data_IF_076559052761
#
_entry.id   IF_076559052761
#
_cell.length_a   1.000
_cell.length_b   1.000
_cell.length_c   1.000
_cell.angle_alpha   90.00
_cell.angle_beta   90.00
_cell.angle_gamma   90.00
#
_symmetry.space_group_name_H-M   'P 1'
#
loop_
_entity.id
_entity.type
_entity.pdbx_description
1 polymer ?
#
# COMPACT_ATOMS: atom_id res chain seq x y z
N UNK A 1 -2.98 9.29 -15.29
CA UNK A 1 -4.11 8.61 -15.53
C UNK A 1 -4.28 7.20 -16.16
N UNK A 2 -4.33 6.31 -15.34
CA UNK A 2 -4.02 5.11 -16.03
C UNK A 2 -4.78 4.52 -17.19
N UNK A 3 -3.91 3.58 -18.28
CA UNK A 3 -4.79 3.38 -19.06
C UNK A 3 -5.67 2.25 -19.10
N UNK A 4 -6.20 2.05 -20.65
CA UNK A 4 -7.62 0.89 -20.33
C UNK A 4 -6.20 -0.31 -19.96
N UNK A 5 -6.73 -1.32 -18.75
CA UNK A 5 -6.14 -2.24 -18.07
C UNK A 5 -4.88 -2.00 -17.65
N UNK A 6 -4.63 -0.46 -17.25
CA UNK A 6 -3.30 -0.57 -16.46
C UNK A 6 -3.92 -1.14 -14.90
N UNK A 7 -2.09 -0.99 -14.20
CA UNK A 7 -2.56 -1.71 -12.73
C UNK A 7 -1.71 -0.65 -11.93
N UNK A 8 -1.52 -0.92 -10.45
CA UNK A 8 -0.76 0.29 -10.08
C UNK A 8 -0.53 -1.04 -9.63
N UNK A 9 0.66 -1.14 -8.90
CA UNK A 9 1.75 -2.29 -8.18
C UNK A 9 2.49 -1.32 -6.88
N UNK A 10 1.91 -2.19 -5.77
CA UNK A 10 2.47 -1.48 -4.38
C UNK A 10 3.52 -2.28 -3.53
N UNK A 11 4.53 -1.94 -3.48
CA UNK A 11 5.39 -2.56 -2.45
C UNK A 11 4.51 -2.29 -1.05
N UNK A 12 4.56 -2.84 0.08
CA UNK A 12 4.24 -2.16 1.36
C UNK A 12 4.61 -3.37 2.46
N UNK A 13 5.01 -2.59 3.37
CA UNK A 13 5.63 -3.13 4.66
C UNK A 13 4.49 -3.60 5.80
N UNK A 14 4.14 -5.09 5.77
CA UNK A 14 2.69 -5.73 6.35
C UNK A 14 3.09 -5.95 7.77
N UNK A 15 4.68 -5.13 8.49
CA UNK A 15 4.52 -5.18 9.91
C UNK A 15 4.21 -4.10 10.37
N UNK A 16 4.32 -3.92 11.91
CA UNK A 16 3.71 -3.02 12.31
C UNK A 16 4.86 -1.48 12.52
N UNK A 17 4.51 -0.50 12.19
CA UNK A 17 3.20 0.10 12.32
C UNK A 17 2.13 -0.15 10.95
N UNK A 18 3.24 -0.26 9.75
CA UNK A 18 3.30 0.42 8.40
C UNK A 18 1.47 -0.57 8.17
N UNK A 19 1.56 -2.00 8.22
CA UNK A 19 0.26 -2.38 8.24
C UNK A 19 -1.02 -1.84 9.19
N UNK A 20 -1.26 -0.38 9.92
CA UNK A 20 -2.02 -0.13 10.10
C UNK A 20 -2.72 1.06 9.05
N UNK A 21 -1.83 1.26 8.02
CA UNK A 21 -2.22 2.41 6.86
C UNK A 21 -2.91 1.93 6.16
N UNK A 22 -3.06 0.13 6.02
CA UNK A 22 -4.43 -0.20 5.65
C UNK A 22 -4.81 0.10 4.17
N UNK A 23 -3.47 -0.41 3.68
CA UNK A 23 -3.67 -0.05 1.53
C UNK A 23 -4.83 -0.31 0.87
N UNK A 24 -5.47 -1.53 0.74
CA UNK A 24 -6.39 -2.18 0.60
C UNK A 24 -7.72 -1.13 0.59
N UNK A 25 -8.03 -1.27 1.65
CA UNK A 25 -9.24 -0.29 1.77
C UNK A 25 -8.89 1.56 1.15
N UNK A 26 -7.71 2.07 1.41
CA UNK A 26 -7.37 3.26 0.54
C UNK A 26 -7.83 3.30 -0.98
N UNK A 27 -7.46 2.20 -1.76
CA UNK A 27 -7.39 1.36 -3.07
C UNK A 27 -8.32 1.56 -3.48
N UNK A 28 -9.96 0.86 -2.88
CA UNK A 28 -10.84 1.09 -3.03
C UNK A 28 -11.69 2.07 -2.87
N UNK A 29 -11.67 2.91 -1.95
CA UNK A 29 -12.00 4.27 -1.73
C UNK A 29 -11.32 5.35 -3.25
N UNK A 30 -10.41 4.84 -4.07
CA UNK A 30 -10.17 5.38 -5.06
C UNK A 30 -10.42 4.52 -6.53
N UNK A 31 -11.44 4.08 -6.43
CA UNK A 31 -12.13 2.80 -7.09
C UNK A 31 -11.04 2.21 -8.19
N UNK A 32 -10.29 1.22 -6.56
CA UNK A 32 -9.15 0.25 -7.00
C UNK A 32 -9.32 -0.86 -6.53
N UNK A 33 -9.23 -1.95 -7.02
CA UNK A 33 -9.69 -3.52 -6.40
C UNK A 33 -8.25 -3.84 -6.21
N UNK A 34 -8.32 -4.63 -5.45
CA UNK A 34 -7.04 -5.59 -5.25
C UNK A 34 -7.33 -7.16 -5.89
N UNK A 35 -6.12 -7.20 -7.21
CA UNK A 35 -6.03 -8.23 -7.88
C UNK A 35 -5.54 -9.29 -7.72
N UNK A 36 -4.04 -8.80 -6.59
CA UNK A 36 -3.35 -9.95 -6.35
C UNK A 36 -2.41 -9.38 -4.96
N UNK A 37 -2.32 -10.10 -3.86
CA UNK A 37 -1.02 -9.89 -3.13
C UNK A 37 0.19 -11.56 -3.19
N UNK A 38 1.22 -10.80 -3.28
CA UNK A 38 2.12 -11.75 -2.99
C UNK A 38 2.88 -11.37 -2.00
N UNK A 39 4.04 -12.04 -1.32
CA UNK A 39 5.10 -11.74 -0.68
C UNK A 39 6.12 -11.18 -1.51
N UNK A 40 6.74 -10.21 -0.72
CA UNK A 40 7.94 -9.58 -1.09
C UNK A 40 9.28 -10.07 -1.15
N UNK A 41 9.68 -11.13 -1.80
CA UNK A 41 11.21 -11.36 -1.93
C UNK A 41 12.43 -10.63 -2.83
N UNK A 42 13.20 -10.06 -1.93
CA UNK A 42 14.26 -9.23 -2.07
C UNK A 42 14.96 -10.42 -3.76
N UNK A 43 14.82 -11.76 -3.40
CA UNK A 43 15.62 -12.35 -4.63
C UNK A 43 14.87 -12.29 -6.21
N UNK A 44 13.51 -12.07 -5.89
CA UNK A 44 12.74 -11.90 -7.38
C UNK A 44 13.27 -10.80 -8.03
N UNK A 45 13.80 -9.70 -7.71
CA UNK A 45 14.39 -8.83 -8.10
C UNK A 45 15.74 -8.35 -8.03
N UNK A 46 16.92 -9.02 -8.75
CA UNK A 46 18.56 -8.71 -9.14
C UNK A 46 18.69 -7.26 -9.24
N UNK A 47 19.71 -6.91 -8.54
CA UNK A 47 20.15 -5.72 -8.29
C UNK A 47 19.34 -4.46 -7.66
N UNK A 48 18.25 -5.17 -6.74
CA UNK A 48 17.49 -4.35 -6.16
C UNK A 48 18.64 -3.81 -4.50
N UNK A 49 18.47 -3.03 -4.48
CA UNK A 49 19.27 -2.61 -3.04
C UNK A 49 18.71 -1.38 -2.73
N UNK A 50 17.95 -1.97 -1.08
CA UNK A 50 16.84 -0.35 -0.94
C UNK A 50 18.22 0.70 0.07
N UNK A 51 18.06 1.82 -0.01
CA UNK A 51 18.70 3.08 0.06
C UNK A 51 17.91 3.57 1.70
N UNK A 52 18.64 4.17 2.44
CA UNK A 52 18.14 5.29 3.39
C UNK A 52 17.52 6.87 2.42
N UNK A 53 16.68 7.20 2.77
CA UNK A 53 16.14 8.64 2.56
C UNK A 53 17.03 9.82 2.32
N UNK A 54 17.63 9.72 3.67
CA UNK A 54 18.23 10.72 3.98
C UNK A 54 19.58 10.52 5.57
N UNK A 55 20.50 11.42 5.60
CA UNK A 55 21.19 11.57 6.71
C UNK A 55 22.75 11.12 6.34
N UNK A 56 23.76 10.73 7.31
CA UNK A 56 25.10 10.22 7.13
C UNK A 56 25.42 8.92 6.56
N UNK A 57 23.92 8.11 6.57
CA UNK A 57 24.19 6.72 6.32
C UNK A 57 23.16 6.70 4.87
N UNK A 58 22.71 7.44 4.32
CA UNK A 58 21.25 7.70 3.09
C UNK A 58 21.89 6.68 2.37
N UNK A 59 23.54 6.05 1.61
CA UNK A 59 23.76 5.16 0.81
C UNK A 59 23.74 3.59 1.77
N UNK A 60 23.69 3.42 2.86
CA UNK A 60 23.32 2.29 3.15
C UNK A 60 22.32 1.63 3.38
N UNK A 61 22.06 0.23 3.30
CA UNK A 61 20.66 -0.64 3.12
C UNK A 61 20.28 -0.54 4.60
N UNK A 62 19.41 -1.02 4.78
CA UNK A 62 17.98 -1.30 5.98
C UNK A 62 17.44 -2.78 6.08
N UNK A 63 17.01 -3.45 7.15
CA UNK A 63 16.03 -4.38 7.23
C UNK A 63 14.96 -3.80 6.61
N UNK A 64 14.36 -4.70 5.35
CA UNK A 64 13.20 -4.82 4.59
C UNK A 64 12.16 -5.11 5.37
N UNK A 65 12.49 -6.18 6.10
CA UNK A 65 10.91 -6.78 7.09
C UNK A 65 10.22 -7.43 5.84
N UNK A 66 8.96 -7.80 6.58
CA UNK A 66 7.68 -8.11 6.18
C UNK A 66 7.24 -7.52 5.37
N UNK A 67 7.42 -7.64 3.88
CA UNK A 67 6.38 -6.57 3.00
C UNK A 67 5.57 -7.68 1.71
N UNK A 68 4.65 -7.05 1.26
CA UNK A 68 4.27 -7.67 0.13
C UNK A 68 4.00 -7.02 -0.78
N UNK A 69 4.06 -7.61 -1.96
CA UNK A 69 3.39 -6.34 -3.66
C UNK A 69 1.77 -7.14 -3.54
N UNK A 70 1.06 -5.75 -3.63
CA UNK A 70 0.24 -5.71 -3.81
C UNK A 70 -0.82 -4.86 -5.81
N UNK A 71 -0.93 -6.06 -5.95
CA UNK A 71 -1.22 -5.36 -7.68
C UNK A 71 -2.81 -5.07 -7.52
N UNK A 72 -3.37 -3.59 -8.26
CA UNK A 72 -4.31 -3.36 -7.69
C UNK A 72 -4.74 -2.75 -9.44
N UNK A 73 -6.36 -2.73 -10.19
CA UNK A 73 -6.90 -2.65 -11.16
C UNK A 73 -7.52 -1.79 -10.75
N UNK A 74 -8.31 -0.84 -11.86
CA UNK A 74 -8.96 -0.05 -11.74
C UNK A 74 -10.88 -0.61 -12.30
N UNK A 75 -11.42 -0.27 -11.14
CA UNK A 75 -12.41 -0.79 -10.96
C UNK A 75 -13.81 0.30 -10.77
N UNK A 76 -14.59 1.02 -11.45
CA UNK A 76 -15.74 1.67 -11.44
C UNK A 76 -16.54 1.74 -9.89
N UNK A 77 -17.34 0.65 -10.73
CA UNK A 77 -17.71 0.00 -9.21
C UNK A 77 -17.56 -0.52 -8.23
N UNK A 78 -16.57 -0.21 -7.58
CA UNK A 78 -15.67 -0.07 -6.12
C UNK A 78 -16.22 1.42 -5.23
N UNK A 79 -16.24 2.01 -5.99
CA UNK A 79 -17.06 3.65 -5.58
C UNK A 79 -18.25 3.44 -4.50
N UNK A 80 -19.10 2.46 -5.19
CA UNK A 80 -20.10 2.07 -3.94
C UNK A 80 -20.73 0.62 -3.24
N UNK A 81 -19.81 1.13 -2.49
CA UNK A 81 -20.83 0.74 -0.47
C UNK A 81 -21.03 -0.31 -0.52
N UNK A 82 -19.92 -1.53 0.16
CA UNK A 82 -20.66 -2.00 1.43
C UNK A 82 -19.79 -1.97 2.43
N UNK A 83 -20.06 -1.68 3.52
CA UNK A 83 -19.30 -1.40 5.06
C UNK A 83 -18.60 -2.78 5.05
N UNK A 84 -19.04 -3.86 4.99
CA UNK A 84 -19.07 -5.33 5.69
C UNK A 84 -17.78 -6.03 5.45
N UNK A 85 -17.59 -5.89 3.64
CA UNK A 85 -16.62 -6.44 3.03
C UNK A 85 -15.10 -6.09 3.50
N UNK A 86 -15.00 -4.59 3.91
CA UNK A 86 -14.24 -3.75 4.28
C UNK A 86 -13.62 -4.23 5.67
N UNK A 87 -14.00 -4.72 6.50
CA UNK A 87 -14.25 -5.21 7.82
C UNK A 87 -12.97 -6.56 7.74
N UNK A 88 -13.20 -7.59 7.24
CA UNK A 88 -12.39 -8.37 6.99
C UNK A 88 -11.04 -8.05 6.85
N UNK A 89 -10.68 -7.10 5.96
CA UNK A 89 -9.12 -6.52 5.40
C UNK A 89 -8.62 -5.33 6.64
N UNK A 90 -8.81 -5.11 7.50
CA UNK A 90 -8.63 -4.56 8.07
C UNK A 90 -7.39 -5.07 9.23
N UNK A 91 -6.11 -4.44 9.40
CA UNK A 91 -5.38 -4.83 10.74
C UNK A 91 -6.10 -5.04 12.24
N UNK A 92 -5.95 -6.40 12.84
CA UNK A 92 -6.16 -6.36 14.02
C UNK A 92 -5.93 -5.80 15.27
N UNK A 93 -5.01 -4.99 14.77
CA UNK A 93 -4.29 -4.04 15.45
C UNK A 93 -4.92 -2.50 15.78
N UNK A 94 -4.91 -2.09 14.76
CA UNK A 94 -5.55 -0.74 14.74
C UNK A 94 -6.88 -0.41 15.36
N UNK A 95 -6.41 0.63 16.61
CA UNK A 95 -6.67 0.99 17.96
C UNK A 95 -7.04 2.47 17.76
N UNK A 96 -8.99 3.07 17.88
CA UNK A 96 -8.75 4.45 17.71
C UNK A 96 -7.67 5.36 17.73
N UNK A 97 -7.79 6.37 17.54
CA UNK A 97 -7.02 7.75 17.22
C UNK A 97 -5.80 8.32 16.74
N UNK A 98 -4.77 7.18 17.06
CA UNK A 98 -3.51 7.91 16.48
C UNK A 98 -3.00 7.31 15.41
N UNK A 99 -3.77 6.08 14.65
CA UNK A 99 -3.78 5.77 13.35
C UNK A 99 -4.22 6.74 12.19
N UNK A 100 -5.20 7.75 12.60
CA UNK A 100 -5.14 8.47 11.44
C UNK A 100 -4.45 9.60 10.39
N UNK A 101 -3.54 9.86 11.24
CA UNK A 101 -2.51 10.95 10.53
C UNK A 101 -1.44 9.78 9.40
N UNK A 102 -0.92 8.30 9.71
CA UNK A 102 -0.86 7.08 8.98
C UNK A 102 -1.93 7.14 7.62
N UNK A 103 -3.10 6.66 8.09
CA UNK A 103 -4.31 7.12 7.35
C UNK A 103 -4.28 8.02 6.34
N UNK A 104 -4.04 9.36 6.88
CA UNK A 104 -4.28 10.17 6.18
C UNK A 104 -2.81 10.61 5.35
N UNK A 105 -1.56 10.36 5.58
CA UNK A 105 -0.15 10.29 4.37
C UNK A 105 -0.31 8.98 3.26
N UNK A 106 -0.68 8.01 4.39
CA UNK A 106 -0.93 6.65 2.36
C UNK A 106 -2.38 7.29 2.17
N UNK A 107 -3.06 8.15 2.44
CA UNK A 107 -4.58 8.51 1.68
C UNK A 107 -3.52 9.98 0.60
N UNK A 108 -3.04 10.50 1.04
CA UNK A 108 -2.44 11.42 0.23
C UNK A 108 -1.84 10.96 -0.88
N UNK A 109 -1.07 10.17 -0.70
CA UNK A 109 0.11 9.04 -1.50
C UNK A 109 -1.08 8.45 -2.75
N UNK A 110 -1.93 7.56 -2.11
CA UNK A 110 -2.60 7.51 -2.78
C UNK A 110 -3.23 7.93 -3.85
N UNK A 111 -4.10 9.32 -3.41
CA UNK A 111 -4.32 10.46 -4.68
C UNK A 111 -3.29 10.76 -5.27
N UNK A 112 -1.89 10.66 -4.61
CA UNK A 112 -0.45 11.53 -5.25
C UNK A 112 -0.65 10.68 -6.30
N UNK A 113 -0.69 9.35 -6.76
CA UNK A 113 -0.17 8.06 -7.76
C UNK A 113 -1.08 8.08 -8.63
N UNK A 114 -2.32 8.82 -8.11
CA UNK A 114 -3.60 8.63 -8.94
C UNK A 114 -3.80 9.97 -10.02
N UNK A 115 -3.05 11.41 -9.47
CA UNK A 115 -3.50 12.80 -10.33
C UNK A 115 -1.96 12.87 -10.62
N UNK A 116 -1.36 11.90 -11.98
CA UNK A 116 -0.61 12.15 -12.80
C UNK A 116 -1.09 11.69 -14.14
#
# INVERSE_FOLDING_TARGET
MLRPNGQVHVTHKTAQPFCCWNIVELAHRSSLVLVEQVDFRVGDYPGYCNKRGDGDRADESFPVGLCSNFKFAFDPCAETGDRETNRALRCPHSRNHHDNQAYDFASALMKLMLSR
#
